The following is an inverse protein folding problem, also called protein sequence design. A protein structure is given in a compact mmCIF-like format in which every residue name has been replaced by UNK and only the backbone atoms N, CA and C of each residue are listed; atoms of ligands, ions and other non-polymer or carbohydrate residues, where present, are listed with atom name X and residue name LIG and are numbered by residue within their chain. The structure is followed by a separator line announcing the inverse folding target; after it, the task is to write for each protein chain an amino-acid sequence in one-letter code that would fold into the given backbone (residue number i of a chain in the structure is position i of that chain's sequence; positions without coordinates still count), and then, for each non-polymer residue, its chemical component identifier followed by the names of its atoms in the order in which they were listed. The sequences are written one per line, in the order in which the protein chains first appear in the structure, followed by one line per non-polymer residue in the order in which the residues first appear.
data_IF_278788339196
#
_entry.id   IF_278788339196
#
_cell.length_a   1.000
_cell.length_b   1.000
_cell.length_c   1.000
_cell.angle_alpha   90.00
_cell.angle_beta   90.00
_cell.angle_gamma   90.00
#
_symmetry.space_group_name_H-M   'P 1'
#
loop_
_entity.id
_entity.type
_entity.pdbx_description
1 polymer ?
#
# COMPACT_ATOMS: atom_id res chain seq x y z
N UNK A 1 -14.73 38.18 11.73
CA UNK A 1 -14.59 37.05 13.20
C UNK A 1 -15.71 36.31 11.91
N UNK A 2 -15.94 34.75 11.89
CA UNK A 2 -16.45 34.21 11.31
C UNK A 2 -17.74 33.44 11.82
N UNK A 3 -18.84 34.12 12.19
CA UNK A 3 -19.94 33.45 13.19
C UNK A 3 -20.11 31.96 13.13
N UNK A 4 -19.97 32.37 14.39
CA UNK A 4 -19.78 30.85 15.32
C UNK A 4 -20.83 30.46 15.59
N UNK A 5 -21.68 29.53 14.42
CA UNK A 5 -22.74 28.52 14.10
C UNK A 5 -22.40 27.51 15.37
N UNK A 6 -23.74 27.55 15.62
CA UNK A 6 -24.18 25.92 16.68
C UNK A 6 -23.77 24.73 15.65
N UNK A 7 -22.64 23.36 15.72
CA UNK A 7 -23.16 22.30 14.94
C UNK A 7 -24.54 21.95 14.24
N UNK A 8 -25.60 21.99 15.23
CA UNK A 8 -26.71 21.64 15.10
C UNK A 8 -27.08 22.64 13.65
N UNK A 9 -27.14 23.93 13.58
CA UNK A 9 -27.23 24.72 12.62
C UNK A 9 -26.19 24.41 11.60
N UNK A 10 -25.49 24.49 11.38
CA UNK A 10 -24.25 24.36 10.65
C UNK A 10 -25.03 22.77 9.75
N UNK A 11 -25.26 22.23 10.20
CA UNK A 11 -25.98 20.89 9.70
C UNK A 11 -27.29 20.89 8.91
N UNK A 12 -28.07 21.59 9.62
CA UNK A 12 -28.99 22.07 9.30
C UNK A 12 -29.36 22.53 7.77
N UNK A 13 -28.38 23.91 7.44
CA UNK A 13 -27.58 24.62 6.87
C UNK A 13 -27.41 24.11 5.40
N UNK A 14 -26.48 23.42 6.09
CA UNK A 14 -25.91 22.04 4.56
C UNK A 14 -27.12 21.35 4.38
N UNK A 15 -28.16 20.45 4.66
CA UNK A 15 -28.57 20.09 4.54
C UNK A 15 -29.82 21.01 3.39
N UNK A 16 -30.38 22.12 3.73
CA UNK A 16 -30.96 22.72 3.07
C UNK A 16 -29.81 23.64 1.61
N UNK A 17 -29.13 23.89 1.78
CA UNK A 17 -27.99 23.84 0.76
C UNK A 17 -28.29 22.74 -0.45
N UNK A 18 -27.45 21.53 0.04
CA UNK A 18 -28.41 20.16 -0.61
C UNK A 18 -29.36 20.44 -1.06
N UNK A 19 -30.44 20.22 -0.60
CA UNK A 19 -31.51 20.03 -0.81
C UNK A 19 -32.21 21.38 -2.13
N UNK A 20 -31.91 22.65 -1.63
CA UNK A 20 -31.97 23.80 -2.96
C UNK A 20 -31.18 23.72 -4.20
N UNK A 21 -30.10 23.43 -4.36
CA UNK A 21 -29.25 22.96 -4.92
C UNK A 21 -29.76 21.59 -5.92
N UNK A 22 -30.04 20.48 -5.42
CA UNK A 22 -30.55 19.18 -5.97
C UNK A 22 -31.75 19.83 -6.64
N UNK A 23 -32.93 20.31 -6.09
CA UNK A 23 -34.17 20.64 -6.55
C UNK A 23 -33.94 21.89 -8.26
N UNK A 24 -33.03 22.88 -7.33
CA UNK A 24 -32.12 23.79 -8.90
C UNK A 24 -31.68 22.77 -10.22
N UNK A 25 -30.94 21.62 -10.04
CA UNK A 25 -30.57 21.20 -10.68
C UNK A 25 -31.39 20.17 -11.32
N UNK A 26 -32.65 19.87 -10.59
CA UNK A 26 -33.36 18.77 -11.29
C UNK A 26 -34.11 19.36 -12.12
N UNK A 27 -34.53 21.18 -11.61
CA UNK A 27 -35.17 21.44 -13.17
C UNK A 27 -34.81 22.07 -14.04
N UNK A 28 -33.52 22.18 -13.94
CA UNK A 28 -32.55 23.19 -15.18
C UNK A 28 -31.85 21.73 -16.22
N UNK A 29 -31.40 20.46 -15.72
CA UNK A 29 -31.10 19.30 -15.80
C UNK A 29 -31.72 18.45 -16.18
N UNK A 30 -33.10 18.22 -16.40
CA UNK A 30 -34.49 17.17 -16.61
C UNK A 30 -34.48 16.98 -17.96
N UNK A 31 -34.36 17.81 -18.61
CA UNK A 31 -33.35 17.70 -20.11
C UNK A 31 -32.32 16.50 -20.66
N UNK A 32 -31.74 16.51 -19.75
CA UNK A 32 -30.24 15.91 -19.95
C UNK A 32 -29.94 15.20 -19.13
N UNK A 33 -30.80 14.51 -18.45
CA UNK A 33 -30.98 12.82 -17.72
C UNK A 33 -29.94 13.33 -16.08
N UNK A 34 -30.75 14.46 -15.61
CA UNK A 34 -30.16 14.39 -14.12
C UNK A 34 -30.42 13.49 -13.31
N UNK A 35 -28.83 13.21 -12.42
CA UNK A 35 -29.50 11.87 -12.07
C UNK A 35 -29.56 12.22 -10.32
N UNK A 36 -28.48 12.99 -9.75
CA UNK A 36 -28.06 13.80 -8.54
C UNK A 36 -27.15 14.59 -8.22
N UNK A 37 -26.75 14.30 -7.02
CA UNK A 37 -25.40 15.64 -6.78
C UNK A 37 -24.91 15.23 -5.77
N UNK A 38 -23.56 15.46 -6.03
CA UNK A 38 -22.52 15.26 -4.75
C UNK A 38 -22.04 16.49 -4.67
N UNK A 39 -21.75 16.70 -3.03
CA UNK A 39 -21.17 18.02 -2.53
C UNK A 39 -19.90 17.45 -1.87
N UNK A 40 -18.61 17.66 -2.36
CA UNK A 40 -17.63 17.42 -1.33
C UNK A 40 -16.80 18.92 -1.12
N UNK A 41 -16.92 19.00 0.49
CA UNK A 41 -16.54 20.26 0.65
C UNK A 41 -14.92 20.09 1.44
N UNK A 42 -13.97 20.83 0.93
CA UNK A 42 -12.63 20.96 1.50
C UNK A 42 -12.59 22.52 2.03
N UNK A 43 -11.67 22.71 2.82
CA UNK A 43 -11.23 23.91 3.20
C UNK A 43 -11.41 24.68 2.71
N UNK A 44 -10.64 24.77 1.15
CA UNK A 44 -10.38 25.48 0.30
C UNK A 44 -11.15 25.77 -0.83
N UNK A 45 -12.10 24.88 -0.96
CA UNK A 45 -12.79 24.31 -2.00
C UNK A 45 -14.31 23.66 -2.28
N UNK A 46 -14.86 24.34 -2.55
CA UNK A 46 -16.36 23.09 -2.66
C UNK A 46 -16.58 22.44 -4.45
N UNK A 47 -16.20 21.29 -3.97
CA UNK A 47 -16.72 20.62 -5.29
C UNK A 47 -18.47 19.83 -5.15
N UNK A 48 -18.53 20.25 -6.25
CA UNK A 48 -19.74 19.97 -6.75
C UNK A 48 -20.19 19.05 -7.85
N UNK A 49 -20.42 17.44 -7.81
CA UNK A 49 -20.00 16.69 -8.87
C UNK A 49 -21.83 16.59 -9.09
N UNK A 50 -22.25 16.50 -10.65
CA UNK A 50 -23.19 16.58 -10.73
C UNK A 50 -23.35 15.36 -11.60
N UNK A 51 -24.38 13.80 -11.50
CA UNK A 51 -24.30 13.15 -11.82
C UNK A 51 -25.51 13.28 -13.20
N UNK A 52 -24.97 12.65 -14.06
CA UNK A 52 -25.90 12.78 -15.54
C UNK A 52 -25.70 11.63 -16.56
N UNK A 53 -26.60 11.33 -17.70
CA UNK A 53 -26.59 10.52 -18.46
C UNK A 53 -25.75 10.99 -19.11
N UNK A 54 -26.10 12.60 -19.44
CA UNK A 54 -25.64 12.88 -20.78
C UNK A 54 -24.61 14.14 -20.63
N UNK A 55 -23.49 13.79 -20.06
CA UNK A 55 -22.48 14.77 -19.69
C UNK A 55 -22.46 15.68 -20.52
N UNK A 56 -22.03 16.15 -21.70
CA UNK A 56 -21.78 16.75 -23.09
C UNK A 56 -22.66 17.71 -22.63
N UNK A 57 -24.25 17.81 -22.78
CA UNK A 57 -24.79 18.32 -22.69
C UNK A 57 -25.57 19.60 -21.35
N UNK A 58 -24.78 18.75 -20.24
CA UNK A 58 -24.11 19.68 -19.11
C UNK A 58 -23.43 20.48 -19.01
N UNK A 59 -22.43 20.61 -20.23
CA UNK A 59 -21.34 20.94 -20.04
C UNK A 59 -21.34 22.36 -21.17
N UNK A 60 -21.96 21.60 -21.90
CA UNK A 60 -22.57 22.68 -23.47
C UNK A 60 -21.72 22.87 -24.52
N UNK A 61 -21.72 24.56 -25.10
CA UNK A 61 -20.30 24.33 -26.30
C UNK A 61 -18.98 25.13 -25.45
N UNK A 62 -17.96 23.97 -25.29
CA UNK A 62 -16.45 24.41 -25.05
C UNK A 62 -17.16 24.82 -23.40
N UNK A 63 -17.72 24.37 -22.92
CA UNK A 63 -18.31 23.98 -21.28
C UNK A 63 -19.00 25.46 -20.92
N UNK A 64 -19.33 26.09 -21.44
CA UNK A 64 -20.00 27.52 -21.67
C UNK A 64 -21.22 27.51 -20.25
N UNK A 65 -22.30 26.04 -20.24
CA UNK A 65 -23.17 26.15 -19.54
C UNK A 65 -22.77 25.80 -18.32
N UNK A 66 -21.40 24.99 -18.13
CA UNK A 66 -21.08 24.42 -16.76
C UNK A 66 -20.59 25.76 -15.71
N UNK A 67 -19.65 26.81 -17.06
CA UNK A 67 -19.66 27.88 -16.35
C UNK A 67 -20.42 28.57 -16.00
N UNK A 68 -22.00 28.65 -16.54
CA UNK A 68 -23.08 29.91 -16.52
C UNK A 68 -23.53 29.11 -15.03
N UNK A 69 -23.50 27.47 -14.74
CA UNK A 69 -23.82 27.59 -13.91
C UNK A 69 -23.35 27.51 -12.59
N UNK A 70 -22.10 27.72 -12.85
CA UNK A 70 -21.10 28.13 -11.54
C UNK A 70 -21.57 28.91 -10.76
N UNK A 71 -21.54 30.05 -11.84
CA UNK A 71 -21.36 31.33 -11.90
C UNK A 71 -22.82 31.59 -10.84
N UNK A 72 -24.04 31.32 -11.47
CA UNK A 72 -25.66 31.37 -10.70
C UNK A 72 -25.06 30.63 -9.37
N UNK A 73 -24.48 29.27 -9.06
CA UNK A 73 -24.68 28.96 -7.94
C UNK A 73 -23.38 29.60 -7.18
N UNK A 74 -22.65 29.99 -7.31
CA UNK A 74 -21.64 31.01 -6.61
C UNK A 74 -21.98 32.00 -5.74
N UNK A 75 -23.11 32.70 -7.24
CA UNK A 75 -23.72 34.22 -6.75
C UNK A 75 -25.09 34.19 -6.00
N UNK A 76 -25.51 32.73 -5.56
CA UNK A 76 -26.98 32.42 -5.28
C UNK A 76 -26.16 32.12 -3.49
N UNK A 77 -25.69 31.42 -3.71
CA UNK A 77 -24.82 30.87 -1.94
C UNK A 77 -23.80 31.96 -1.53
N UNK A 78 -23.57 32.92 -1.91
CA UNK A 78 -22.64 34.06 -1.73
C UNK A 78 -20.89 33.67 -1.56
N UNK A 79 -20.84 32.47 -2.47
CA UNK A 79 -19.28 32.11 -2.64
C UNK A 79 -18.51 33.42 -2.83
N UNK A 80 -17.33 33.02 -2.19
CA UNK A 80 -15.91 33.78 -3.15
C UNK A 80 -15.89 33.37 -4.27
N UNK A 81 -15.31 34.32 -5.07
CA UNK A 81 -14.70 33.76 -6.41
C UNK A 81 -13.73 32.76 -6.63
N UNK A 82 -14.35 31.60 -7.33
CA UNK A 82 -12.95 30.64 -7.39
C UNK A 82 -12.64 29.65 -6.39
N UNK A 83 -13.69 29.42 -5.05
CA UNK A 83 -14.37 28.72 -4.21
C UNK A 83 -15.00 27.68 -4.77
N UNK A 84 -15.80 27.38 -5.97
CA UNK A 84 -16.46 26.58 -5.96
C UNK A 84 -16.67 26.44 -7.52
N UNK A 85 -16.40 24.76 -7.33
CA UNK A 85 -16.10 24.13 -9.03
C UNK A 85 -16.77 22.78 -9.00
N UNK A 86 -17.60 23.01 -10.39
CA UNK A 86 -18.85 21.99 -11.08
C UNK A 86 -17.94 21.05 -11.92
N UNK A 87 -18.39 19.90 -11.71
CA UNK A 87 -17.86 18.72 -12.23
C UNK A 87 -18.77 17.70 -12.72
N UNK A 88 -19.08 17.71 -14.00
CA UNK A 88 -19.89 16.51 -14.79
C UNK A 88 -19.62 14.84 -14.86
N UNK A 89 -20.19 14.17 -13.85
CA UNK A 89 -20.12 12.71 -13.75
C UNK A 89 -21.37 11.90 -14.49
N UNK A 90 -20.50 11.07 -15.20
CA UNK A 90 -21.36 9.97 -15.65
C UNK A 90 -22.10 9.17 -15.21
N UNK A 91 -23.16 8.93 -14.71
CA UNK A 91 -23.24 7.68 -14.36
C UNK A 91 -23.61 6.30 -14.61
N UNK A 92 -23.03 5.32 -13.82
CA UNK A 92 -22.43 3.97 -14.28
C UNK A 92 -23.62 3.50 -14.86
N UNK A 93 -24.37 3.32 -14.62
CA UNK A 93 -26.17 2.64 -14.89
C UNK A 93 -26.84 3.31 -15.04
N UNK A 94 -27.07 3.93 -16.05
CA UNK A 94 -28.72 4.97 -16.18
C UNK A 94 -29.69 4.10 -15.92
N UNK A 95 -29.78 2.57 -16.13
CA UNK A 95 -30.85 1.68 -16.13
C UNK A 95 -31.44 1.73 -14.80
N UNK A 96 -30.80 1.54 -13.94
CA UNK A 96 -30.45 1.44 -12.20
C UNK A 96 -31.21 2.91 -11.42
N UNK A 97 -30.98 4.14 -12.35
CA UNK A 97 -31.39 5.14 -11.79
C UNK A 97 -32.97 5.24 -11.83
N UNK A 98 -33.65 5.53 -10.69
CA UNK A 98 -34.92 5.98 -10.70
C UNK A 98 -35.49 7.11 -11.48
N UNK A 99 -34.60 8.28 -10.97
CA UNK A 99 -34.69 9.33 -11.51
C UNK A 99 -34.47 9.84 -12.91
N UNK A 100 -33.85 9.39 -13.13
CA UNK A 100 -33.41 8.68 -15.03
C UNK A 100 -34.03 8.30 -15.50
N UNK A 101 -35.02 7.05 -15.11
CA UNK A 101 -36.11 6.28 -16.02
C UNK A 101 -37.04 7.07 -16.16
N UNK A 102 -37.50 7.91 -14.51
CA UNK A 102 -38.84 8.84 -14.35
C UNK A 102 -38.97 10.10 -15.36
N UNK A 103 -37.86 10.43 -15.76
CA UNK A 103 -37.48 11.58 -17.09
C UNK A 103 -37.29 11.13 -17.70
N UNK A 104 -37.44 10.10 -18.40
CA UNK A 104 -37.40 9.17 -19.53
C UNK A 104 -38.61 9.09 -19.73
N UNK A 105 -39.10 8.40 -18.89
CA UNK A 105 -40.88 8.24 -19.19
C UNK A 105 -41.60 9.55 -19.25
N UNK A 106 -41.38 10.43 -18.65
CA UNK A 106 -41.77 11.70 -18.34
C UNK A 106 -41.76 12.75 -20.06
N UNK A 107 -40.95 12.31 -20.77
CA UNK A 107 -40.37 12.52 -21.87
C UNK A 107 -40.95 11.83 -23.32
N UNK A 108 -41.36 10.35 -22.93
CA UNK A 108 -41.75 9.92 -23.73
C UNK A 108 -43.00 9.79 -23.61
N UNK A 109 -43.85 10.17 -22.63
CA UNK A 109 -45.37 10.60 -22.59
C UNK A 109 -45.56 12.17 -23.36
N UNK A 110 -45.06 12.88 -23.08
CA UNK A 110 -44.69 13.90 -23.20
C UNK A 110 -44.94 14.33 -25.08
N UNK A 111 -43.72 13.14 -25.74
CA UNK A 111 -43.78 12.74 -26.98
C UNK A 111 -44.60 12.37 -27.77
N UNK A 112 -45.81 12.25 -27.38
CA UNK A 112 -47.60 11.37 -27.66
C UNK A 112 -47.02 10.03 -27.99
N UNK A 113 -45.99 9.28 -26.95
CA UNK A 113 -45.94 8.18 -26.93
C UNK A 113 -46.86 7.06 -26.35
N UNK A 114 -48.02 6.15 -26.46
CA UNK A 114 -48.95 5.90 -25.90
C UNK A 114 -48.87 4.95 -24.72
N UNK A 115 -49.10 5.52 -23.44
CA UNK A 115 -49.05 4.77 -21.99
C UNK A 115 -48.49 4.18 -21.88
N UNK A 116 -48.77 2.81 -22.68
CA UNK A 116 -48.58 1.30 -22.09
C UNK A 116 -47.63 1.26 -22.99
N UNK A 117 -46.78 1.26 -24.49
CA UNK A 117 -45.72 1.46 -25.17
C UNK A 117 -44.37 1.81 -24.35
N UNK A 118 -44.87 3.25 -23.51
CA UNK A 118 -43.92 3.57 -22.75
C UNK A 118 -43.33 3.12 -21.20
N UNK A 119 -44.47 2.92 -21.01
CA UNK A 119 -43.91 2.14 -19.74
C UNK A 119 -43.38 1.12 -19.81
N UNK A 120 -44.03 -0.18 -21.03
CA UNK A 120 -43.14 -1.51 -21.07
C UNK A 120 -41.98 -1.28 -21.60
N UNK A 121 -41.33 -0.37 -22.16
CA UNK A 121 -40.42 0.23 -23.04
C UNK A 121 -39.68 0.55 -21.73
N UNK A 122 -39.78 1.23 -21.13
CA UNK A 122 -39.24 1.70 -19.77
C UNK A 122 -38.69 0.50 -18.47
N UNK A 123 -39.71 -0.47 -18.67
CA UNK A 123 -39.44 -1.33 -17.66
C UNK A 123 -38.70 -2.25 -18.06
N UNK A 124 -38.97 -2.72 -19.53
CA UNK A 124 -37.89 -3.65 -19.86
C UNK A 124 -36.62 -3.61 -19.85
N UNK A 125 -36.21 -2.10 -19.97
CA UNK A 125 -34.73 -1.31 -20.17
C UNK A 125 -34.27 -1.56 -18.87
N UNK A 126 -34.85 -1.42 -17.81
CA UNK A 126 -34.69 -1.29 -16.35
C UNK A 126 -34.17 -2.79 -15.96
N UNK A 127 -34.81 -3.88 -16.29
CA UNK A 127 -34.68 -5.35 -16.56
C UNK A 127 -33.59 -5.70 -16.88
N UNK A 128 -33.35 -5.38 -18.35
CA UNK A 128 -32.29 -5.39 -19.10
C UNK A 128 -31.05 -4.57 -18.32
N UNK A 129 -30.73 -3.95 -18.00
CA UNK A 129 -29.93 -3.35 -17.10
C UNK A 129 -29.45 -3.90 -15.60
N UNK A 130 -29.78 -4.81 -15.15
CA UNK A 130 -29.76 -5.71 -14.44
C UNK A 130 -30.66 -5.73 -13.04
N UNK A 131 -31.43 -4.87 -12.92
CA UNK A 131 -32.50 -4.91 -11.76
C UNK A 131 -32.91 -5.97 -11.45
N UNK A 132 -33.16 -6.12 -9.73
CA UNK A 132 -33.90 -7.38 -9.48
C UNK A 132 -35.59 -7.39 -9.67
N UNK A 133 -36.42 -5.98 -9.57
CA UNK A 133 -37.33 -5.62 -10.25
C UNK A 133 -37.28 -4.67 -10.13
N UNK A 134 -38.50 -3.79 -10.94
CA UNK A 134 -39.35 -3.09 -10.99
C UNK A 134 -40.42 -2.64 -10.93
N UNK A 135 -41.27 -1.54 -10.67
CA UNK A 135 -42.53 -1.13 -10.18
C UNK A 135 -42.58 0.49 -11.22
N UNK A 136 -43.62 0.51 -12.18
CA UNK A 136 -43.72 1.51 -12.84
C UNK A 136 -45.09 1.91 -12.58
N UNK A 137 -45.80 3.07 -11.84
CA UNK A 137 -47.00 3.11 -11.84
C UNK A 137 -47.10 4.53 -12.40
N UNK A 138 -48.39 5.04 -13.17
CA UNK A 138 -48.33 6.06 -14.23
C UNK A 138 -50.27 6.26 -13.64
N UNK A 139 -50.04 7.57 -13.00
CA UNK A 139 -51.63 7.81 -12.54
C UNK A 139 -51.66 8.88 -12.95
N UNK A 140 -53.48 9.37 -13.33
CA UNK A 140 -54.01 10.58 -13.85
C UNK A 140 -54.83 10.54 -14.92
N UNK A 141 -54.89 11.61 -15.66
CA UNK A 141 -56.01 11.61 -16.80
C UNK A 141 -55.29 10.72 -18.31
N UNK A 142 -55.44 9.69 -17.96
CA UNK A 142 -55.11 8.84 -19.31
C UNK A 142 -55.85 8.74 -20.47
N UNK A 143 -57.23 8.34 -21.05
CA UNK A 143 -57.75 8.35 -21.89
C UNK A 143 -59.27 8.93 -21.46
N UNK A 144 -59.47 9.18 -20.69
CA UNK A 144 -60.54 10.08 -20.64
C UNK A 144 -60.63 11.05 -19.11
N UNK A 145 -61.92 11.71 -19.05
CA UNK A 145 -62.05 12.46 -17.78
C UNK A 145 -62.04 12.41 -16.52
N UNK A 146 -62.09 11.24 -16.08
CA UNK A 146 -61.69 10.14 -15.02
C UNK A 146 -60.37 9.47 -15.11
N UNK A 147 -59.68 9.83 -13.52
CA UNK A 147 -58.37 9.97 -13.33
C UNK A 147 -58.10 8.24 -13.10
N UNK A 148 -57.37 7.56 -13.73
CA UNK A 148 -57.10 6.37 -13.83
C UNK A 148 -55.58 6.05 -13.36
N UNK A 149 -54.92 4.95 -12.50
CA UNK A 149 -53.60 4.51 -11.99
C UNK A 149 -53.66 3.28 -13.00
N UNK A 150 -52.35 2.79 -13.56
CA UNK A 150 -52.11 1.82 -14.28
C UNK A 150 -50.39 1.55 -13.61
N UNK A 151 -50.40 0.68 -12.98
CA UNK A 151 -48.93 -0.17 -12.36
C UNK A 151 -49.04 -1.18 -13.40
N UNK A 152 -47.44 -1.07 -13.25
CA UNK A 152 -46.52 -1.86 -14.41
C UNK A 152 -45.32 -2.54 -13.58
N UNK A 153 -45.22 -4.19 -13.38
CA UNK A 153 -44.76 -4.29 -12.44
C UNK A 153 -43.77 -5.72 -13.09
N UNK A 154 -42.18 -5.68 -12.52
CA UNK A 154 -41.78 -6.73 -13.24
C UNK A 154 -40.58 -7.58 -12.11
N UNK A 155 -40.31 -8.54 -12.43
CA UNK A 155 -39.00 -8.79 -10.79
C UNK A 155 -39.76 -8.79 -9.55
N UNK A 156 -38.97 -9.18 -8.68
CA UNK A 156 -39.19 -8.65 -7.18
C UNK A 156 -39.28 -7.56 -6.73
N UNK A 157 -40.33 -7.15 -5.87
CA UNK A 157 -40.16 -5.64 -4.88
C UNK A 157 -40.73 -5.86 -4.07
N UNK A 158 -39.46 -5.10 -2.82
CA UNK A 158 -39.93 -5.06 -0.99
C UNK A 158 -40.73 -4.17 -0.94
N UNK A 159 -41.47 -4.09 -0.07
CA UNK A 159 -42.31 -2.58 0.26
C UNK A 159 -41.91 -2.32 1.73
N UNK A 160 -41.50 -3.15 3.21
CA UNK A 160 -41.19 -3.00 4.22
C UNK A 160 -39.78 -3.67 4.70
N UNK A 161 -39.78 -2.78 5.87
CA UNK A 161 -38.31 -2.57 6.67
C UNK A 161 -37.17 -1.66 5.88
N UNK A 162 -36.05 -1.68 6.66
CA UNK A 162 -34.81 -1.24 6.11
C UNK A 162 -34.41 -1.68 4.90
N UNK A 163 -34.63 -2.58 4.75
CA UNK A 163 -33.75 -3.08 3.50
C UNK A 163 -34.58 -2.10 2.00
N UNK A 164 -35.80 -1.65 2.04
CA UNK A 164 -36.54 -1.05 1.26
C UNK A 164 -35.71 0.44 0.98
N UNK A 165 -35.38 1.08 2.00
CA UNK A 165 -34.39 2.25 1.96
C UNK A 165 -32.79 2.08 1.51
N UNK A 166 -32.34 1.10 1.78
CA UNK A 166 -31.31 0.87 0.80
C UNK A 166 -31.03 0.55 -0.14
N UNK A 167 -32.36 -0.75 -1.03
CA UNK A 167 -32.45 -1.16 -2.21
C UNK A 167 -33.20 -0.80 -3.00
N UNK A 168 -34.34 -0.08 -2.81
CA UNK A 168 -35.52 0.54 -3.32
C UNK A 168 -35.30 1.75 -3.67
N UNK A 169 -34.54 2.05 -5.08
CA UNK A 169 -34.41 3.74 -5.38
C UNK A 169 -35.90 4.07 -6.22
N UNK A 170 -36.02 5.41 -5.82
CA UNK A 170 -38.03 5.59 -6.05
C UNK A 170 -37.67 6.67 -6.81
N UNK A 171 -38.59 7.42 -7.60
CA UNK A 171 -38.66 8.35 -8.06
C UNK A 171 -40.13 9.01 -8.39
N UNK A 172 -40.62 9.46 -7.79
CA UNK A 172 -41.88 10.82 -8.11
C UNK A 172 -41.81 11.94 -9.57
N UNK A 173 -42.27 11.88 -10.24
CA UNK A 173 -42.28 13.24 -11.06
C UNK A 173 -43.94 13.10 -11.73
N UNK A 174 -44.21 14.78 -12.24
CA UNK A 174 -45.12 15.34 -13.09
C UNK A 174 -45.70 14.42 -13.65
N UNK A 175 -46.83 14.60 -13.92
CA UNK A 175 -48.33 13.57 -14.51
C UNK A 175 -48.46 12.12 -13.45
N UNK A 176 -48.28 12.40 -11.84
CA UNK A 176 -47.88 10.88 -11.41
C UNK A 176 -47.61 9.51 -11.65
N UNK A 177 -46.49 10.15 -12.44
CA UNK A 177 -45.52 8.80 -12.87
C UNK A 177 -44.00 8.48 -11.45
N UNK A 178 -44.58 7.59 -11.06
CA UNK A 178 -43.67 6.75 -10.06
C UNK A 178 -42.69 5.69 -10.64
N UNK A 179 -41.54 5.82 -10.42
CA UNK A 179 -40.87 4.57 -10.49
C UNK A 179 -40.08 3.94 -9.65
N UNK A 180 -40.11 2.38 -9.03
CA UNK A 180 -39.56 2.14 -8.08
C UNK A 180 -38.56 1.11 -8.54
N UNK A 181 -37.46 0.97 -8.36
CA UNK A 181 -36.39 0.15 -8.92
C UNK A 181 -36.12 -0.39 -7.62
N UNK A 182 -35.48 -1.93 -7.49
CA UNK A 182 -35.11 -2.64 -6.65
C UNK A 182 -33.49 -3.06 -7.28
N UNK A 183 -32.63 -2.46 -6.59
CA UNK A 183 -31.20 -2.57 -7.03
C UNK A 183 -31.09 -4.43 -6.59
N UNK A 184 -29.79 -4.92 -7.93
CA UNK A 184 -29.23 -5.95 -7.19
C UNK A 184 -28.20 -5.35 -6.45
N UNK A 185 -27.76 -6.87 -5.37
CA UNK A 185 -26.98 -6.99 -4.44
C UNK A 185 -25.64 -7.20 -5.07
N UNK A 186 -24.64 -5.93 -4.69
CA UNK A 186 -23.30 -6.17 -4.99
C UNK A 186 -22.21 -5.92 -4.48
N UNK A 187 -21.30 -6.89 -3.38
CA UNK A 187 -20.73 -6.70 -2.99
C UNK A 187 -19.81 -5.69 -3.02
N UNK A 188 -19.29 -5.04 -4.12
CA UNK A 188 -18.30 -3.70 -4.93
C UNK A 188 -18.75 -2.64 -4.45
N UNK A 189 -20.30 -2.84 -4.23
CA UNK A 189 -21.11 -1.59 -3.94
C UNK A 189 -21.26 -0.28 -5.16
N UNK A 190 -21.18 -0.70 -6.20
CA UNK A 190 -20.92 0.05 -7.41
C UNK A 190 -22.77 0.04 -8.36
N UNK A 191 -23.08 -1.07 -7.79
CA UNK A 191 -24.45 -1.31 -9.10
C UNK A 191 -25.94 -0.88 -7.84
N UNK A 192 -25.28 -1.24 -6.77
CA UNK A 192 -26.64 -1.17 -5.78
C UNK A 192 -25.80 -1.68 -4.10
N UNK A 193 -26.40 -2.10 -3.15
CA UNK A 193 -25.69 -2.25 -1.66
C UNK A 193 -25.14 -3.12 -1.32
N UNK A 194 -24.28 -2.59 -0.63
CA UNK A 194 -22.60 -3.94 -0.11
C UNK A 194 -23.70 -4.98 0.51
N UNK A 195 -24.20 -4.80 1.45
CA UNK A 195 -25.06 -5.49 2.41
C UNK A 195 -26.23 -6.33 1.96
N UNK A 196 -26.17 -7.67 1.79
CA UNK A 196 -27.21 -8.67 1.57
C UNK A 196 -28.39 -8.38 2.34
N UNK A 197 -29.45 -9.16 1.72
CA UNK A 197 -30.76 -8.53 2.51
C UNK A 197 -30.47 -9.42 3.63
N UNK A 198 -31.26 -9.11 4.35
CA UNK A 198 -30.98 -9.70 6.25
C UNK A 198 -31.70 -11.50 6.17
N UNK A 199 -32.34 -11.68 5.48
CA UNK A 199 -32.50 -12.86 5.13
C UNK A 199 -32.16 -13.35 4.00
N UNK A 200 -31.38 -13.27 3.37
CA UNK A 200 -30.22 -14.07 2.76
C UNK A 200 -29.28 -14.48 3.04
N UNK A 201 -29.09 -15.89 3.45
CA UNK A 201 -28.12 -16.91 3.56
C UNK A 201 -27.00 -17.67 2.67
N UNK A 202 -26.24 -16.67 2.51
CA UNK A 202 -24.75 -17.84 1.85
C UNK A 202 -24.28 -19.27 2.12
N UNK A 203 -24.52 -19.91 2.00
CA UNK A 203 -24.66 -21.38 2.18
C UNK A 203 -23.03 -21.63 1.52
N UNK A 204 -21.96 -21.65 1.61
CA UNK A 204 -21.33 -22.11 0.72
C UNK A 204 -20.90 -23.53 0.79
N UNK A 205 -20.35 -23.96 -0.74
CA UNK A 205 -20.15 -25.25 -0.97
C UNK A 205 -19.12 -25.82 0.22
N UNK A 206 -19.04 -26.83 1.16
CA UNK A 206 -17.88 -27.34 1.52
C UNK A 206 -16.53 -27.69 0.57
N UNK A 207 -15.60 -27.59 0.64
CA UNK A 207 -14.45 -27.91 -0.43
C UNK A 207 -14.33 -29.21 0.09
N UNK A 208 -14.26 -30.34 -1.18
CA UNK A 208 -14.24 -32.11 -1.29
C UNK A 208 -12.38 -31.85 -0.34
N UNK A 209 -13.10 -32.93 0.78
CA UNK A 209 -12.23 -32.93 1.55
C UNK A 209 -11.90 -34.82 1.15
N UNK A 210 -10.40 -34.72 0.34
CA UNK A 210 -9.91 -36.25 0.67
C UNK A 210 -9.49 -36.25 1.76
N UNK A 211 -11.03 -37.85 2.04
CA UNK A 211 -10.33 -38.87 3.09
C UNK A 211 -9.41 -39.88 2.79
N UNK A 212 -7.90 -39.26 3.60
CA UNK A 212 -6.76 -40.36 4.19
C UNK A 212 -7.67 -41.38 4.88
N UNK A 213 -7.07 -42.44 4.24
CA UNK A 213 -7.33 -43.99 4.71
C UNK A 213 -6.06 -43.97 5.86
N UNK A 214 -5.03 -43.56 5.77
CA UNK A 214 -3.90 -43.76 6.43
C UNK A 214 -2.96 -42.19 6.76
N UNK A 215 -2.43 -42.18 7.77
CA UNK A 215 -1.29 -41.11 8.00
C UNK A 215 -0.67 -40.72 7.41
N UNK A 216 -0.36 -39.70 6.64
CA UNK A 216 0.62 -38.96 5.94
C UNK A 216 1.11 -37.91 6.17
N UNK A 217 2.22 -37.29 6.38
CA UNK A 217 3.50 -36.73 7.00
C UNK A 217 3.54 -35.77 5.49
N UNK A 218 3.47 -34.69 5.71
CA UNK A 218 3.70 -33.79 4.56
C UNK A 218 4.60 -32.76 4.85
N UNK A 219 6.26 -32.86 4.27
CA UNK A 219 7.31 -31.75 5.59
C UNK A 219 6.60 -30.67 4.27
N UNK A 220 6.36 -29.84 4.92
CA UNK A 220 6.58 -28.23 4.47
C UNK A 220 7.80 -27.57 4.67
N UNK A 221 8.26 -27.58 3.66
CA UNK A 221 10.16 -27.06 3.36
C UNK A 221 10.79 -27.45 2.31
N UNK A 222 10.06 -28.97 1.83
CA UNK A 222 10.68 -29.33 0.23
C UNK A 222 10.57 -28.10 -0.51
N UNK A 223 11.49 -27.69 -1.42
CA UNK A 223 11.33 -27.16 -2.42
C UNK A 223 10.40 -28.02 -3.74
N UNK A 224 9.62 -27.32 -4.53
CA UNK A 224 9.42 -28.42 -5.57
C UNK A 224 10.54 -29.02 -6.26
N UNK A 225 10.34 -30.61 -6.34
CA UNK A 225 11.18 -31.05 -7.51
C UNK A 225 11.24 -31.06 -8.69
N UNK A 226 12.18 -29.82 -8.72
CA UNK A 226 12.19 -29.69 -10.12
C UNK A 226 13.50 -30.62 -10.07
N UNK A 227 13.93 -31.34 -10.99
CA UNK A 227 14.78 -32.44 -11.65
C UNK A 227 15.88 -31.45 -12.07
N UNK A 228 16.28 -30.79 -10.58
CA UNK A 228 17.84 -30.01 -10.58
C UNK A 228 18.40 -30.38 -9.75
N UNK A 229 19.61 -30.57 -10.70
CA UNK A 229 20.67 -31.32 -9.62
C UNK A 229 20.66 -30.07 -8.55
N UNK A 230 21.10 -30.56 -7.37
CA UNK A 230 21.57 -29.93 -6.47
C UNK A 230 22.34 -29.09 -6.26
N UNK A 231 23.56 -29.01 -7.02
CA UNK A 231 24.60 -27.78 -7.19
C UNK A 231 23.95 -26.45 -7.94
N UNK A 232 23.38 -26.62 -9.17
CA UNK A 232 22.98 -25.04 -9.66
C UNK A 232 21.98 -24.53 -8.37
N UNK A 233 21.32 -24.92 -8.05
CA UNK A 233 20.60 -23.99 -7.12
C UNK A 233 20.80 -24.11 -5.79
N UNK A 234 21.90 -24.08 -5.17
CA UNK A 234 23.12 -23.41 -4.06
C UNK A 234 23.97 -22.57 -4.47
N UNK A 235 24.27 -22.50 -5.60
CA UNK A 235 25.30 -21.32 -5.79
C UNK A 235 24.15 -20.17 -6.62
N UNK A 236 23.17 -20.42 -6.99
CA UNK A 236 21.95 -19.50 -7.53
C UNK A 236 22.09 -18.26 -6.96
N UNK A 237 22.93 -17.42 -7.11
CA UNK A 237 23.07 -16.09 -6.20
C UNK A 237 24.34 -15.77 -5.79
N UNK A 238 25.29 -16.75 -5.75
CA UNK A 238 26.21 -16.59 -4.98
C UNK A 238 27.27 -15.40 -5.53
N UNK A 239 27.25 -15.03 -6.32
CA UNK A 239 27.98 -14.13 -7.44
C UNK A 239 27.97 -12.54 -7.14
N UNK A 240 26.12 -12.41 -7.32
CA UNK A 240 25.61 -11.15 -6.30
C UNK A 240 26.08 -10.70 -5.08
N UNK A 241 25.95 -11.84 -4.43
CA UNK A 241 26.29 -11.82 -2.99
C UNK A 241 28.08 -11.41 -2.77
N UNK A 242 28.44 -12.51 -3.20
CA UNK A 242 29.94 -12.57 -3.16
C UNK A 242 30.70 -10.57 -3.20
N UNK A 243 30.34 -10.42 -4.70
CA UNK A 243 29.90 -9.06 -4.84
C UNK A 243 29.81 -7.90 -4.27
N UNK A 244 28.62 -7.75 -3.57
CA UNK A 244 27.92 -7.34 -2.85
C UNK A 244 28.60 -7.09 -1.46
N UNK A 245 29.35 -8.63 -0.47
CA UNK A 245 30.17 -8.35 0.30
C UNK A 245 31.31 -8.23 0.04
N UNK A 246 31.95 -8.11 -1.40
CA UNK A 246 33.64 -7.95 -1.54
C UNK A 246 33.45 -5.85 -1.21
N UNK A 247 32.60 -5.46 -2.15
CA UNK A 247 32.63 -4.34 -2.19
C UNK A 247 32.39 -3.57 -0.68
N UNK A 248 31.32 -3.98 -0.10
CA UNK A 248 31.17 -3.61 1.19
C UNK A 248 32.64 -3.56 1.98
N UNK A 249 33.03 -5.04 2.42
CA UNK A 249 34.53 -5.26 3.35
C UNK A 249 35.57 -4.27 3.02
N UNK A 250 35.46 -4.36 1.47
CA UNK A 250 36.79 -3.45 1.14
C UNK A 250 36.43 -1.50 1.27
N UNK A 251 35.36 -1.61 1.37
CA UNK A 251 35.50 0.04 2.03
C UNK A 251 35.28 0.55 2.90
N UNK A 252 34.28 -0.83 4.16
CA UNK A 252 34.47 -0.63 5.28
C UNK A 252 35.60 -0.35 5.57
N UNK A 253 36.84 -1.36 5.53
CA UNK A 253 38.06 -1.93 5.97
C UNK A 253 39.33 -0.31 5.31
N UNK A 254 39.32 0.19 4.49
CA UNK A 254 39.59 1.06 3.23
C UNK A 254 39.24 2.23 4.31
N UNK A 255 38.08 2.81 5.03
CA UNK A 255 37.53 3.53 5.71
C UNK A 255 37.89 3.20 6.92
N UNK A 256 38.28 2.41 7.53
CA UNK A 256 38.70 2.09 9.21
C UNK A 256 39.89 2.80 9.48
N UNK A 257 41.14 2.19 8.51
CA UNK A 257 42.29 2.99 8.97
C UNK A 257 42.29 4.64 8.41
N UNK A 258 41.55 5.02 7.79
CA UNK A 258 41.31 6.71 7.98
C UNK A 258 40.56 7.44 8.67
N UNK A 259 39.27 6.63 9.28
CA UNK A 259 38.50 6.62 10.74
C UNK A 259 39.66 6.57 12.13
N UNK A 260 40.46 5.43 12.25
CA UNK A 260 40.94 5.57 13.42
C UNK A 260 42.33 6.16 13.13
N UNK A 261 42.83 7.02 12.20
CA UNK A 261 43.94 8.37 12.37
C UNK A 261 42.95 9.44 12.91
N UNK A 262 41.69 9.81 11.43
CA UNK A 262 41.07 10.43 12.55
C UNK A 262 40.51 10.55 14.23
N UNK A 263 40.10 9.48 14.73
CA UNK A 263 40.24 9.47 16.20
C UNK A 263 41.21 9.60 16.76
N UNK A 264 42.16 8.93 16.15
CA UNK A 264 43.87 9.32 17.00
C UNK A 264 43.70 10.86 17.46
N UNK A 265 43.90 11.96 15.80
CA UNK A 265 43.87 13.51 15.97
C UNK A 265 42.94 13.86 17.20
N UNK A 266 41.87 13.68 16.67
CA UNK A 266 40.85 14.02 17.98
C UNK A 266 41.30 13.70 19.16
N UNK A 267 41.69 12.77 19.42
CA UNK A 267 41.79 12.03 21.30
C UNK A 267 43.82 12.15 21.47
N UNK A 268 44.47 13.27 20.82
CA UNK A 268 45.62 13.35 21.03
C UNK A 268 46.52 12.42 21.21
N UNK A 269 46.61 10.66 20.78
CA UNK A 269 47.42 9.73 21.40
C UNK A 269 48.51 9.47 20.24
N UNK A 270 49.61 9.60 21.03
CA UNK A 270 51.57 9.19 19.39
C UNK A 270 51.15 8.21 18.70
N UNK A 271 50.35 6.93 19.03
CA UNK A 271 50.23 5.88 17.79
C UNK A 271 48.99 5.35 17.83
N UNK A 272 48.02 4.76 16.62
CA UNK A 272 47.04 4.27 16.39
C UNK A 272 47.46 3.34 17.35
N UNK A 273 48.31 2.55 17.56
CA UNK A 273 48.65 0.84 18.49
C UNK A 273 47.75 1.42 19.72
N UNK A 274 47.81 2.63 20.21
CA UNK A 274 47.53 2.69 21.64
C UNK A 274 46.19 3.42 21.67
N UNK A 275 45.18 3.13 20.96
CA UNK A 275 43.63 3.27 20.64
C UNK A 275 42.70 2.27 21.63
N UNK A 276 41.96 3.07 22.51
CA UNK A 276 41.68 2.45 23.43
C UNK A 276 40.31 1.09 22.74
N UNK A 277 39.98 0.37 23.17
CA UNK A 277 38.93 -0.58 22.86
C UNK A 277 38.04 0.12 23.00
N UNK A 278 37.32 1.39 23.17
CA UNK A 278 36.08 2.22 23.36
C UNK A 278 36.49 2.99 21.61
N UNK A 279 37.55 3.75 21.40
CA UNK A 279 38.04 4.30 20.33
C UNK A 279 38.13 3.56 19.17
N UNK A 280 38.86 2.04 19.03
CA UNK A 280 38.31 1.10 18.23
C UNK A 280 37.54 1.01 17.75
N UNK A 281 36.40 0.81 18.81
CA UNK A 281 35.36 0.40 18.34
C UNK A 281 34.18 1.76 17.72
N UNK A 282 34.55 2.98 17.93
CA UNK A 282 34.21 4.37 17.58
C UNK A 282 34.48 4.96 16.07
N UNK A 283 35.72 3.78 15.85
CA UNK A 283 36.48 4.16 14.80
C UNK A 283 35.57 2.94 13.64
N UNK A 284 35.27 1.90 14.23
CA UNK A 284 34.33 1.28 13.69
C UNK A 284 32.87 1.73 13.32
N UNK A 285 32.30 2.08 14.30
CA UNK A 285 31.12 3.26 13.91
C UNK A 285 31.05 3.85 13.14
N UNK A 286 32.22 4.58 12.87
CA UNK A 286 32.77 5.79 11.98
C UNK A 286 32.68 5.55 10.40
N UNK A 287 33.81 4.33 10.23
CA UNK A 287 34.06 3.60 9.31
C UNK A 287 32.31 3.06 8.80
N UNK A 288 31.58 2.54 9.36
CA UNK A 288 30.25 1.94 8.54
C UNK A 288 29.47 2.68 8.02
N UNK A 289 29.66 4.18 8.23
CA UNK A 289 29.26 5.47 7.25
C UNK A 289 29.32 5.22 5.82
N UNK A 290 30.80 5.16 5.25
CA UNK A 290 31.32 4.92 4.82
C UNK A 290 31.07 3.63 3.30
N UNK A 291 30.30 2.20 4.64
CA UNK A 291 30.26 1.57 3.69
C UNK A 291 28.59 1.66 3.63
N UNK A 292 28.04 1.89 4.65
CA UNK A 292 26.49 1.99 4.40
C UNK A 292 25.87 3.26 3.19
N UNK A 293 27.30 4.06 2.43
CA UNK A 293 27.04 4.39 1.28
C UNK A 293 27.25 4.02 -0.15
N UNK A 294 28.04 2.93 0.22
CA UNK A 294 28.20 1.99 -0.96
C UNK A 294 27.39 0.86 -1.07
N UNK A 295 26.59 0.26 0.36
CA UNK A 295 25.69 -1.28 0.75
C UNK A 295 24.23 -0.27 -0.24
N UNK A 296 23.88 0.98 0.59
CA UNK A 296 22.18 1.59 0.60
C UNK A 296 21.80 1.30 -1.29
N UNK A 297 22.58 2.14 -2.46
CA UNK A 297 22.18 1.41 -3.59
C UNK A 297 21.48 -0.32 -3.72
N UNK A 298 22.49 -0.63 -3.68
CA UNK A 298 22.39 -2.53 -3.62
C UNK A 298 21.27 -2.77 -3.26
N UNK A 299 21.38 -2.49 -1.92
CA UNK A 299 20.03 -2.79 -0.92
C UNK A 299 18.78 -2.72 -1.13
N UNK A 300 18.73 -0.96 -2.19
CA UNK A 300 17.20 -0.32 -2.56
C UNK A 300 16.91 -1.81 -3.59
N UNK A 301 18.08 -1.57 -4.40
CA UNK A 301 17.46 -2.64 -5.82
C UNK A 301 16.93 -3.99 -5.04
N UNK A 302 18.05 -4.36 -4.68
CA UNK A 302 17.51 -5.70 -3.87
C UNK A 302 16.40 -5.80 -3.67
N UNK A 303 15.40 -4.69 -2.25
CA UNK A 303 14.50 -5.33 -1.84
C UNK A 303 13.21 -4.63 -3.01
N UNK A 304 13.25 -3.58 -3.89
CA UNK A 304 12.29 -3.38 -4.66
C UNK A 304 12.35 -4.28 -5.94
N UNK A 305 13.41 -5.54 -6.58
CA UNK A 305 13.02 -6.74 -6.56
C UNK A 305 11.90 -7.77 -6.14
N UNK A 306 12.16 -7.95 -5.08
CA UNK A 306 11.87 -8.99 -3.76
C UNK A 306 10.35 -8.07 -4.15
N UNK A 307 10.22 -7.18 -3.45
CA UNK A 307 8.68 -6.79 -3.52
C UNK A 307 8.06 -6.79 -4.96
N UNK A 308 8.48 -6.59 -5.93
CA UNK A 308 8.05 -6.96 -7.53
C UNK A 308 8.04 -7.97 -7.45
N UNK A 309 8.74 -8.94 -7.40
CA UNK A 309 8.26 -10.85 -7.30
C UNK A 309 7.32 -11.35 -6.65
N UNK A 310 7.26 -10.64 -5.15
CA UNK A 310 5.92 -11.00 -4.19
C UNK A 310 5.00 -10.39 -4.86
N UNK A 311 4.68 -9.37 -5.11
CA UNK A 311 3.49 -8.66 -5.87
C UNK A 311 2.63 -9.59 -7.06
N UNK A 312 3.38 -10.80 -7.51
CA UNK A 312 3.43 -11.44 -8.97
C UNK A 312 2.78 -10.64 -9.87
N UNK A 313 3.18 -9.42 -9.74
CA UNK A 313 3.05 -8.41 -11.16
C UNK A 313 3.95 -9.02 -12.69
N UNK A 314 3.06 -9.43 -13.53
CA UNK A 314 3.63 -10.08 -14.30
C UNK A 314 4.79 -9.80 -15.20
N UNK A 315 5.71 -8.48 -14.69
CA UNK A 315 6.51 -8.13 -15.39
C UNK A 315 7.83 -8.27 -14.91
N UNK A 316 8.47 -9.28 -15.39
CA UNK A 316 9.80 -9.33 -14.88
C UNK A 316 10.89 -8.78 -15.46
N UNK A 317 10.57 -7.66 -14.34
CA UNK A 317 11.84 -6.20 -14.38
C UNK A 317 13.42 -6.62 -14.31
N UNK A 318 14.11 -7.04 -15.06
CA UNK A 318 15.56 -7.47 -14.26
C UNK A 318 16.29 -6.27 -13.58
N UNK A 319 17.50 -6.26 -12.53
CA UNK A 319 17.92 -5.75 -11.97
C UNK A 319 18.07 -4.31 -12.72
N UNK A 320 18.83 -4.93 -13.83
CA UNK A 320 19.06 -3.03 -14.68
C UNK A 320 18.20 -2.11 -15.13
N UNK A 321 16.85 -3.11 -15.56
CA UNK A 321 16.00 -2.11 -16.33
C UNK A 321 15.06 -1.68 -14.61
N UNK A 322 15.23 -2.53 -13.59
CA UNK A 322 15.04 -1.40 -12.47
C UNK A 322 15.99 -0.25 -11.90
N UNK A 323 17.26 -0.33 -12.08
CA UNK A 323 18.46 0.47 -11.64
C UNK A 323 17.78 1.94 -12.98
N UNK A 324 17.84 1.49 -14.06
CA UNK A 324 17.75 2.66 -15.80
C UNK A 324 16.32 3.24 -14.88
N UNK A 325 14.80 2.47 -14.17
CA UNK A 325 13.97 3.21 -13.91
C UNK A 325 13.78 4.22 -12.54
N UNK A 326 14.70 3.57 -11.80
CA UNK A 326 15.01 4.43 -10.42
C UNK A 326 15.56 5.94 -11.01
N UNK A 327 16.81 5.40 -11.87
CA UNK A 327 17.72 6.76 -12.17
C UNK A 327 16.39 8.01 -13.03
N UNK A 328 15.79 7.32 -13.74
CA UNK A 328 15.29 8.13 -14.71
C UNK A 328 13.60 8.98 -13.88
N UNK A 329 13.57 8.04 -13.11
CA UNK A 329 12.04 8.84 -11.77
C UNK A 329 12.56 9.92 -11.01
N UNK A 330 13.55 8.83 -10.27
CA UNK A 330 13.94 9.37 -8.57
C UNK A 330 15.21 10.34 -8.43
N UNK A 331 16.25 10.14 -9.99
CA UNK A 331 17.43 10.59 -9.88
C UNK A 331 18.51 9.96 -9.08
N UNK A 332 19.50 10.49 -8.88
CA UNK A 332 20.75 9.72 -8.54
C UNK A 332 20.25 9.76 -6.57
N UNK A 333 19.64 10.76 -6.37
CA UNK A 333 19.41 10.62 -4.96
C UNK A 333 18.62 9.25 -4.79
N UNK A 334 17.73 9.46 -5.40
CA UNK A 334 16.81 7.97 -5.04
C UNK A 334 17.53 6.89 -4.82
N UNK A 335 18.62 6.35 -5.02
CA UNK A 335 19.24 5.26 -4.61
C UNK A 335 19.26 5.67 -3.20
N UNK A 336 19.76 6.17 -2.60
CA UNK A 336 19.95 6.74 -1.09
C UNK A 336 18.34 6.29 -0.04
N UNK A 337 17.19 6.17 -0.95
CA UNK A 337 15.99 5.98 -0.18
C UNK A 337 16.26 4.84 1.03
N UNK A 338 16.01 5.56 2.05
CA UNK A 338 16.11 4.43 3.71
C UNK A 338 17.71 4.17 3.85
N UNK A 339 18.59 5.34 3.21
CA UNK A 339 19.99 5.19 3.97
C UNK A 339 19.79 5.75 5.72
N UNK A 340 19.00 6.81 6.34
CA UNK A 340 18.52 6.09 7.25
C UNK A 340 18.37 4.83 8.25
N UNK A 341 18.11 4.05 7.69
CA UNK A 341 16.92 2.85 8.10
C UNK A 341 18.99 2.05 7.81
N UNK A 342 19.33 2.10 6.86
CA UNK A 342 20.93 1.45 6.88
C UNK A 342 21.62 1.80 7.93
N UNK A 343 21.71 3.08 8.12
CA UNK A 343 22.77 3.60 8.74
C UNK A 343 21.95 3.15 10.54
N UNK A 344 21.25 2.94 11.04
CA UNK A 344 20.69 2.55 12.27
C UNK A 344 21.28 1.06 12.17
N UNK A 345 21.21 0.37 11.75
CA UNK A 345 21.43 -1.25 11.35
C UNK A 345 22.64 -1.32 11.12
N UNK A 346 23.88 -0.96 10.43
CA UNK A 346 25.04 -0.89 10.26
C UNK A 346 26.14 -0.17 11.27
N UNK A 347 25.56 0.89 11.73
CA UNK A 347 26.70 1.49 12.46
C UNK A 347 26.58 0.80 14.28
N UNK A 348 26.09 0.46 14.45
CA UNK A 348 25.77 -0.33 15.92
C UNK A 348 26.03 -1.38 15.68
N UNK A 349 26.35 -1.95 14.61
CA UNK A 349 26.26 -3.71 14.33
C UNK A 349 28.18 -3.28 14.30
N UNK A 350 28.42 -3.14 13.44
CA UNK A 350 30.22 -2.74 13.27
C UNK A 350 30.84 -1.77 14.99
N UNK A 351 30.32 -0.90 15.48
CA UNK A 351 30.51 -0.81 17.14
C UNK A 351 30.70 -1.82 17.96
N UNK A 352 29.74 -2.97 18.06
CA UNK A 352 29.86 -3.88 19.19
C UNK A 352 30.69 -5.15 18.13
N UNK A 353 30.70 -5.16 16.92
CA UNK A 353 31.41 -6.11 16.05
C UNK A 353 33.40 -5.93 16.88
N UNK A 354 33.99 -3.94 16.60
CA UNK A 354 34.83 -4.12 16.59
C UNK A 354 35.41 -3.64 18.18
N UNK A 355 34.35 -3.22 19.04
CA UNK A 355 34.27 -3.27 20.43
C UNK A 355 34.81 -5.02 20.72
N UNK A 356 33.65 -6.48 20.76
CA UNK A 356 34.04 -7.33 21.09
C UNK A 356 34.94 -7.74 20.67
N UNK A 357 35.30 -7.91 19.23
CA UNK A 357 37.04 -8.18 18.54
C UNK A 357 38.12 -7.47 19.69
N UNK A 358 38.30 -6.56 19.93
CA UNK A 358 39.20 -5.44 20.26
C UNK A 358 38.97 -6.08 22.37
N UNK A 359 37.75 -6.10 22.68
CA UNK A 359 37.86 -6.80 24.34
C UNK A 359 38.54 -8.39 24.56
N UNK A 360 37.82 -8.91 23.19
CA UNK A 360 38.25 -10.52 23.60
C UNK A 360 39.96 -10.68 22.88
N UNK A 361 40.56 -9.76 21.71
CA UNK A 361 41.50 -9.81 21.91
C UNK A 361 43.06 -9.25 23.09
N UNK A 362 42.05 -8.19 23.82
CA UNK A 362 42.73 -7.50 25.30
C UNK A 362 42.91 -9.07 25.97
N UNK A 363 41.89 -9.42 26.22
CA UNK A 363 41.24 -11.05 27.15
C UNK A 363 42.63 -11.91 27.04
N UNK A 364 42.62 -12.09 25.63
CA UNK A 364 43.73 -13.72 25.23
C UNK A 364 44.89 -13.02 24.80
N UNK A 365 45.35 -12.03 24.78
CA UNK A 365 47.06 -11.83 25.04
C UNK A 365 47.58 -12.14 26.12
N UNK A 366 48.84 -12.62 26.10
CA UNK A 366 49.28 -12.96 27.68
C UNK A 366 50.39 -12.22 27.73
N UNK A 367 50.47 -12.30 29.22
CA UNK A 367 51.49 -11.00 29.30
C UNK A 367 52.87 -10.61 28.94
N UNK A 368 53.24 -9.89 28.68
CA UNK A 368 54.35 -9.37 28.08
C UNK A 368 54.21 -9.28 26.26
N UNK A 369 52.76 -9.72 25.25
CA UNK A 369 53.44 -9.60 24.18
C UNK A 369 53.03 -8.45 23.67
N UNK A 370 53.32 -8.45 22.55
CA UNK A 370 52.70 -7.13 21.37
C UNK A 370 51.30 -7.47 20.91
N UNK A 371 50.08 -6.76 20.31
CA UNK A 371 49.02 -7.24 19.66
C UNK A 371 49.61 -8.05 18.27
N UNK A 372 50.18 -7.96 17.61
CA UNK A 372 50.90 -8.62 16.36
C UNK A 372 50.75 -9.98 16.57
N UNK A 373 51.60 -10.55 17.95
CA UNK A 373 52.04 -11.94 17.75
C UNK A 373 50.47 -12.84 18.44
N UNK A 374 49.54 -12.81 18.58
CA UNK A 374 48.54 -13.10 19.61
C UNK A 374 48.49 -14.35 18.85
N UNK A 375 48.73 -14.67 17.93
CA UNK A 375 48.56 -16.50 16.79
C UNK A 375 47.18 -16.83 16.10
N UNK A 376 47.41 -16.69 15.10
CA UNK A 376 46.00 -17.52 14.13
C UNK A 376 44.63 -17.59 15.52
N UNK A 377 44.77 -18.69 15.68
CA UNK A 377 43.80 -19.60 16.32
C UNK A 377 43.22 -18.39 17.54
N UNK A 378 43.72 -17.31 17.82
CA UNK A 378 43.30 -16.64 18.95
C UNK A 378 42.72 -15.19 18.23
N UNK A 379 43.32 -14.91 17.04
CA UNK A 379 42.71 -13.57 16.23
C UNK A 379 41.11 -14.64 15.78
N UNK A 380 41.24 -15.49 15.21
CA UNK A 380 39.71 -16.64 14.84
C UNK A 380 38.69 -16.21 15.50
N UNK A 381 39.34 -16.84 17.23
CA UNK A 381 38.67 -16.88 18.58
C UNK A 381 37.65 -15.37 18.57
N UNK A 382 38.96 -14.02 18.83
CA UNK A 382 38.61 -12.64 18.79
C UNK A 382 37.30 -12.62 17.72
N UNK A 383 37.98 -12.67 16.18
CA UNK A 383 36.87 -12.89 15.31
C UNK A 383 35.43 -12.89 15.03
N UNK A 384 35.02 -14.06 15.76
CA UNK A 384 34.40 -15.21 16.15
C UNK A 384 33.40 -14.04 17.47
N UNK A 385 33.86 -14.03 18.23
CA UNK A 385 33.66 -13.16 19.50
C UNK A 385 32.87 -11.81 19.10
N UNK A 386 33.73 -10.91 17.76
CA UNK A 386 32.96 -9.86 17.33
C UNK A 386 31.74 -10.13 16.68
N UNK A 387 32.22 -11.37 15.96
CA UNK A 387 30.97 -11.43 15.24
C UNK A 387 29.37 -11.83 15.71
N UNK A 388 29.92 -12.61 16.83
CA UNK A 388 28.44 -12.80 17.95
C UNK A 388 27.84 -11.65 18.40
N UNK A 389 28.62 -11.01 18.95
CA UNK A 389 28.44 -9.07 19.57
C UNK A 389 27.39 -8.54 18.36
N UNK A 390 28.03 -8.32 16.92
CA UNK A 390 27.25 -7.72 16.17
C UNK A 390 25.91 -8.59 15.72
N UNK A 391 25.94 -9.74 15.73
CA UNK A 391 24.76 -10.46 15.70
C UNK A 391 23.58 -10.14 16.42
N UNK A 392 24.12 -10.50 18.04
CA UNK A 392 23.11 -10.57 18.89
C UNK A 392 22.60 -8.99 18.81
N UNK A 393 23.18 -7.87 18.76
CA UNK A 393 22.65 -6.83 18.40
C UNK A 393 21.76 -6.18 17.30
N UNK A 394 22.08 -6.93 16.48
CA UNK A 394 21.64 -6.24 14.99
C UNK A 394 19.82 -7.42 14.60
N UNK A 395 20.15 -8.73 15.04
CA UNK A 395 19.03 -9.62 14.88
C UNK A 395 17.78 -9.11 15.21
N UNK A 396 17.35 -8.08 16.33
CA UNK A 396 15.92 -8.05 16.34
C UNK A 396 15.65 -6.82 15.18
N UNK A 397 16.28 -6.46 14.60
CA UNK A 397 16.19 -5.56 13.49
C UNK A 397 15.47 -6.24 12.40
N UNK A 398 17.02 -7.37 12.12
CA UNK A 398 16.57 -8.43 11.00
C UNK A 398 15.40 -9.10 11.14
N UNK A 399 14.59 -9.27 12.24
CA UNK A 399 13.57 -10.09 12.34
C UNK A 399 12.34 -9.06 12.00
N UNK A 400 12.53 -8.08 12.47
CA UNK A 400 11.35 -6.76 12.32
C UNK A 400 11.30 -6.56 10.94
N UNK A 401 12.38 -6.37 10.20
CA UNK A 401 12.58 -6.37 8.75
C UNK A 401 11.68 -7.31 7.85
N UNK A 402 12.42 -8.61 8.21
CA UNK A 402 11.46 -10.12 7.57
C UNK A 402 9.97 -9.99 8.05
N UNK A 403 9.60 -9.95 9.44
CA UNK A 403 8.51 -10.05 9.47
C UNK A 403 7.66 -9.04 8.10
N UNK A 404 7.89 -7.60 8.23
CA UNK A 404 7.39 -6.71 7.36
C UNK A 404 6.90 -7.01 6.10
N UNK A 405 8.41 -7.77 5.63
CA UNK A 405 8.18 -8.28 4.29
C UNK A 405 7.65 -9.32 3.59
N UNK A 406 7.57 -10.37 4.80
CA UNK A 406 6.97 -11.27 4.77
C UNK A 406 5.35 -11.00 4.73
N UNK A 407 4.69 -10.00 5.08
CA UNK A 407 3.65 -10.21 5.75
C UNK A 407 2.75 -9.19 4.48
N UNK A 408 3.62 -8.19 3.77
CA UNK A 408 3.38 -7.34 2.79
C UNK A 408 2.47 -6.03 3.35
N UNK A 409 2.05 -6.02 4.69
CA UNK A 409 1.67 -4.64 4.80
C UNK A 409 2.27 -3.40 4.46
N UNK A 410 1.15 -2.53 4.15
CA UNK A 410 1.96 -0.57 4.63
C UNK A 410 1.82 -0.19 5.84
N UNK A 411 2.11 -1.21 7.37
CA UNK A 411 2.43 -0.53 8.16
C UNK A 411 3.16 0.04 9.00
N UNK A 412 3.63 1.28 9.74
CA UNK A 412 4.58 1.84 10.58
C UNK A 412 5.01 0.48 11.40
N UNK A 413 6.87 0.61 11.26
CA UNK A 413 7.58 -0.67 11.39
C UNK A 413 7.66 -0.78 13.11
N UNK A 414 6.83 0.82 14.10
CA UNK A 414 6.54 0.61 15.43
C UNK A 414 5.07 -0.44 15.56
N UNK A 415 4.35 -0.51 14.77
CA UNK A 415 3.14 -1.21 15.25
C UNK A 415 3.54 -1.93 14.72
N UNK A 416 4.10 -2.91 14.01
CA UNK A 416 4.58 -4.14 13.89
C UNK A 416 5.62 -5.01 14.83
N UNK A 417 6.36 -3.76 15.43
CA UNK A 417 7.05 -4.25 16.34
C UNK A 417 6.21 -4.89 17.76
N UNK A 418 5.39 -3.49 17.73
CA UNK A 418 4.46 -3.30 19.18
C UNK A 418 3.85 -4.45 19.12
N UNK A 419 3.15 -5.18 18.07
CA UNK A 419 2.04 -6.26 17.47
C UNK A 419 3.13 -7.72 18.12
N UNK A 420 4.06 -7.63 17.63
CA UNK A 420 4.98 -8.72 17.71
C UNK A 420 5.51 -9.04 19.25
N UNK A 421 5.40 -7.90 19.98
CA UNK A 421 5.75 -8.48 21.26
C UNK A 421 4.94 -8.41 22.13
N UNK A 422 3.54 -7.99 21.36
CA UNK A 422 2.51 -8.31 22.29
C UNK A 422 2.15 -9.74 21.91
N UNK A 423 2.03 -10.28 20.99
CA UNK A 423 1.42 -11.33 20.73
C UNK A 423 2.65 -12.36 20.98
N UNK A 424 3.71 -12.42 19.93
CA UNK A 424 5.14 -13.49 20.49
C UNK A 424 6.31 -13.57 21.43
N UNK A 425 5.46 -12.17 22.01
CA UNK A 425 6.73 -11.88 22.71
C UNK A 425 8.08 -11.46 22.82
N UNK A 426 8.72 -10.93 23.61
CA UNK A 426 10.01 -10.47 22.97
C UNK A 426 11.04 -11.61 22.86
N UNK A 427 11.13 -12.60 23.17
CA UNK A 427 11.79 -13.79 22.87
C UNK A 427 12.10 -14.08 20.68
N UNK A 428 10.33 -13.67 20.30
CA UNK A 428 10.58 -13.83 18.89
C UNK A 428 11.10 -12.84 18.34
N UNK A 429 11.70 -11.79 18.60
CA UNK A 429 12.51 -11.03 17.98
C UNK A 429 13.82 -11.62 17.81
N UNK A 430 14.57 -12.74 18.70
CA UNK A 430 15.69 -13.78 18.74
C UNK A 430 15.04 -14.71 17.91
N UNK A 431 14.24 -14.86 17.31
CA UNK A 431 13.54 -16.24 16.44
C UNK A 431 14.45 -16.39 15.13
N UNK A 432 15.81 -17.78 15.47
CA UNK A 432 16.51 -17.74 14.55
C UNK A 432 17.76 -17.47 14.63
N UNK A 433 18.36 -16.67 15.99
CA UNK A 433 19.94 -16.28 16.72
C UNK A 433 20.13 -17.26 16.52
N UNK A 434 19.86 -18.84 16.85
CA UNK A 434 20.88 -19.72 17.31
C UNK A 434 21.58 -20.41 15.67
N UNK A 435 20.67 -20.53 14.73
CA UNK A 435 21.55 -20.91 13.06
C UNK A 435 22.64 -19.46 12.83
N UNK A 436 21.85 -18.08 13.34
CA UNK A 436 23.17 -17.48 12.86
C UNK A 436 24.22 -17.70 13.50
N UNK A 437 24.16 -17.80 15.04
CA UNK A 437 25.24 -17.46 15.56
C UNK A 437 26.61 -19.21 15.07
N UNK A 438 25.52 -20.08 15.22
CA UNK A 438 26.40 -21.54 14.66
C UNK A 438 26.98 -21.26 13.32
N UNK A 439 26.34 -20.55 12.40
CA UNK A 439 26.65 -19.70 10.99
C UNK A 439 28.32 -18.91 11.25
N UNK A 440 28.48 -18.36 11.87
CA UNK A 440 29.32 -17.17 11.95
C UNK A 440 30.30 -17.42 12.72
N UNK A 441 30.68 -18.52 13.45
CA UNK A 441 31.85 -18.96 13.89
C UNK A 441 33.10 -19.77 12.88
N UNK A 442 31.95 -20.36 11.71
CA UNK A 442 32.80 -21.29 10.55
C UNK A 442 33.85 -20.07 9.55
N UNK A 443 32.42 -18.77 9.54
CA UNK A 443 32.34 -17.83 8.10
C UNK A 443 33.79 -16.62 8.34
N UNK A 444 33.79 -16.44 9.89
CA UNK A 444 34.48 -15.57 10.33
C UNK A 444 36.34 -16.64 10.65
N UNK A 445 36.15 -18.02 10.61
CA UNK A 445 37.05 -18.12 11.05
C UNK A 445 37.64 -18.69 9.63
N UNK A 446 37.13 -18.59 8.22
CA UNK A 446 37.20 -18.95 7.03
C UNK A 446 37.73 -17.46 6.46
N UNK A 447 37.27 -16.06 6.71
CA UNK A 447 37.56 -14.72 6.43
C UNK A 447 38.75 -14.37 7.39
N UNK A 448 39.11 -14.78 8.32
CA UNK A 448 40.65 -14.37 8.73
C UNK A 448 41.42 -15.53 8.39
N UNK A 449 41.18 -16.92 8.06
CA UNK A 449 42.56 -18.09 7.07
C UNK A 449 42.40 -17.05 6.11
N UNK A 450 41.68 -16.58 4.95
CA UNK A 450 41.86 -16.19 4.18
C UNK A 450 42.49 -14.63 4.28
N UNK A 451 42.67 -14.16 5.24
CA UNK A 451 43.49 -13.01 5.25
C UNK A 451 44.71 -13.06 5.57
N UNK A 452 45.14 -14.25 6.13
CA UNK A 452 46.45 -14.34 6.84
C UNK A 452 47.10 -15.54 5.61
N UNK A 453 46.52 -15.64 4.75
CA UNK A 453 46.83 -16.49 3.44
C UNK A 453 47.21 -15.33 2.57
N UNK A 454 46.40 -14.68 2.55
CA UNK A 454 46.30 -13.77 1.26
C UNK A 454 47.51 -12.71 1.85
N UNK A 455 47.83 -12.44 3.14
CA UNK A 455 48.96 -11.69 3.73
C UNK A 455 49.60 -12.13 3.18
N UNK A 456 50.24 -13.14 3.75
CA UNK A 456 51.35 -14.05 3.65
C UNK A 456 51.73 -14.41 1.89
N UNK A 457 51.10 -14.13 1.07
CA UNK A 457 51.07 -14.34 -0.38
C UNK A 457 51.55 -12.68 -0.63
N UNK A 458 50.90 -11.91 -0.31
CA UNK A 458 51.68 -10.47 -0.75
C UNK A 458 53.08 -10.18 -0.14
N UNK A 459 52.81 -10.38 0.82
CA UNK A 459 54.64 -10.31 1.36
C UNK A 459 55.57 -11.06 0.30
N UNK A 460 55.09 -12.36 0.22
CA UNK A 460 55.90 -12.75 -1.16
C UNK A 460 55.83 -13.07 -2.09
N UNK A 461 55.10 -11.37 -2.67
CA UNK A 461 55.37 -11.10 -4.10
C UNK A 461 55.46 -9.73 -3.70
N UNK A 462 55.91 -9.41 -2.58
CA UNK A 462 56.37 -7.62 -2.66
C UNK A 462 57.86 -7.75 -1.94
N UNK A 463 58.56 -8.73 -1.73
CA UNK A 463 59.95 -9.11 -1.40
C UNK A 463 60.20 -9.78 -2.62
#
# INVERSE_FOLDING_TARGET
MAAQTSKKRKFVTDGVFKAELNEFLTRELAEDGYSGVEVRVTPTRTEIIILATRTQNVLGDKGRRIRELTSVVQKRFNFPEGSVELYAEKVATRGLCAIAQAESLRYKLIGGLAVRRACYGVLRFIMESGAKGCEVVVSGKLRGQRAKSMKFVDGLMIHSGEPTNDYVDTAVRVLGIKVKIMLPWDPNGKIGPKRPLPDHVSIVEPKEETIYAQPISEQKGAKPEVNMAVAPGLYAGTVPSLVANVAENSVLFAAYGICQKCVQMVVQKEKVEHLTVLENAFSGFLAAFFSALTLCPTELIKCRLQAAREMSVKSQIGPWALTRNVLKQEGVLGFYRGFTSTLVREMPGYFFFFGGYEISRELLTPPGKTKNEIGLLRTIISGAVGGLALWTVIFPADVLKSRIQISGSNEKTLVVLKRIVRQEGIRALYSGLGPTLVRTIPATGALFVAFEYSKKYMHAWTD
#
